data_IF_624978161564
#
_entry.id   IF_624978161564
#
_cell.length_a   1.000
_cell.length_b   1.000
_cell.length_c   1.000
_cell.angle_alpha   90.00
_cell.angle_beta   90.00
_cell.angle_gamma   90.00
#
_symmetry.space_group_name_H-M   'P 1'
#
loop_
_entity.id
_entity.type
_entity.pdbx_description
1 polymer ?
#
# COMPACT_ATOMS: atom_id res chain seq x y z
N UNK A 1 56.92 -10.19 6.38
CA UNK A 1 57.29 -9.98 5.06
C UNK A 1 56.55 -10.45 4.34
N UNK A 2 55.96 -9.77 3.36
CA UNK A 2 56.47 -8.32 2.43
C UNK A 2 54.83 -7.54 2.98
N UNK A 3 55.20 -5.99 2.67
CA UNK A 3 54.62 -5.37 2.87
C UNK A 3 54.08 -4.51 1.86
N UNK A 4 53.13 -3.62 1.34
CA UNK A 4 52.77 -3.02 -0.18
C UNK A 4 52.00 -1.85 0.95
N UNK A 5 53.02 -0.54 0.94
CA UNK A 5 51.80 0.57 1.35
C UNK A 5 51.30 1.35 -0.02
N UNK A 6 50.35 1.73 -0.27
CA UNK A 6 49.80 2.51 -1.01
C UNK A 6 49.96 4.19 -0.62
N UNK A 7 50.95 4.84 -1.72
CA UNK A 7 51.38 6.17 -1.36
C UNK A 7 50.44 7.10 -2.26
N UNK A 8 49.56 8.31 -1.52
CA UNK A 8 48.67 8.49 -2.46
C UNK A 8 50.26 10.53 -2.21
N UNK A 9 49.73 10.47 -3.34
CA UNK A 9 50.77 11.72 -4.15
C UNK A 9 49.70 12.65 -3.62
N UNK A 10 50.00 13.82 -2.90
CA UNK A 10 49.60 15.14 -2.79
C UNK A 10 50.01 16.35 -3.66
N UNK A 11 49.42 17.18 -5.22
CA UNK A 11 49.96 18.40 -5.25
C UNK A 11 48.74 19.13 -5.30
N UNK A 12 48.44 20.53 -5.39
CA UNK A 12 47.54 21.11 -5.17
C UNK A 12 47.97 22.68 -6.21
N UNK A 13 46.92 23.41 -6.13
CA UNK A 13 46.79 24.81 -6.98
C UNK A 13 47.19 25.17 -8.20
N UNK A 14 46.84 26.29 -8.55
CA UNK A 14 46.18 27.54 -7.96
C UNK A 14 45.03 28.04 -9.44
N UNK A 15 44.10 28.93 -9.22
CA UNK A 15 43.74 29.89 -10.20
C UNK A 15 42.15 29.41 -10.88
N UNK A 16 41.33 30.15 -9.84
CA UNK A 16 40.13 31.17 -9.95
C UNK A 16 39.98 31.74 -11.64
N UNK A 17 38.49 31.90 -11.93
CA UNK A 17 37.65 32.78 -12.47
C UNK A 17 36.09 32.82 -12.22
N UNK A 18 35.43 33.89 -12.56
CA UNK A 18 34.62 34.30 -11.31
C UNK A 18 33.10 34.01 -11.73
N UNK A 19 32.06 33.98 -10.62
CA UNK A 19 30.41 34.32 -10.64
C UNK A 19 29.69 34.35 -11.48
N UNK A 20 28.31 33.24 -10.92
CA UNK A 20 27.18 33.63 -11.19
C UNK A 20 26.06 32.91 -10.14
N UNK A 21 24.78 34.12 -9.95
CA UNK A 21 23.95 33.30 -8.54
C UNK A 21 23.31 32.00 -9.00
N UNK A 22 23.43 30.99 -7.82
CA UNK A 22 22.34 30.09 -7.78
C UNK A 22 21.08 30.34 -7.26
N UNK A 23 20.11 30.91 -8.03
CA UNK A 23 18.34 30.88 -7.41
C UNK A 23 18.35 29.88 -6.23
N UNK A 24 17.30 30.10 -5.35
CA UNK A 24 17.03 28.80 -4.16
C UNK A 24 16.51 27.81 -4.98
N UNK A 25 16.52 26.34 -4.48
CA UNK A 25 15.25 25.31 -4.03
C UNK A 25 16.01 24.85 -3.11
N UNK A 26 15.12 24.29 -2.16
CA UNK A 26 15.93 23.78 -0.89
C UNK A 26 16.01 22.19 -0.50
N UNK A 27 17.05 21.60 -0.22
CA UNK A 27 17.67 20.54 0.33
C UNK A 27 17.25 20.13 1.69
N UNK A 28 16.04 19.47 1.92
CA UNK A 28 15.23 19.05 3.18
C UNK A 28 16.08 17.92 3.84
N UNK A 29 16.87 17.69 4.44
CA UNK A 29 18.15 16.81 5.66
C UNK A 29 17.10 17.32 6.78
N UNK A 30 16.55 16.17 7.10
CA UNK A 30 15.47 16.28 7.92
C UNK A 30 16.43 15.54 9.19
N UNK A 31 16.57 16.05 10.23
CA UNK A 31 17.00 15.84 11.20
C UNK A 31 16.84 15.03 11.98
N UNK A 32 16.92 13.93 12.67
CA UNK A 32 16.10 13.14 13.53
C UNK A 32 16.65 13.96 15.34
N UNK A 33 15.27 14.31 15.70
CA UNK A 33 15.15 15.43 16.83
C UNK A 33 15.72 14.54 18.31
N UNK A 34 16.69 14.23 18.82
CA UNK A 34 17.13 13.76 20.36
C UNK A 34 16.52 14.64 20.98
N UNK A 35 15.49 13.84 21.82
CA UNK A 35 14.34 14.67 23.14
C UNK A 35 15.30 14.13 24.37
N UNK A 36 16.77 15.02 24.51
CA UNK A 36 17.55 15.09 25.68
C UNK A 36 16.70 15.76 26.67
N UNK A 37 16.11 15.17 27.24
CA UNK A 37 15.78 16.46 28.91
C UNK A 37 17.10 16.44 29.89
N UNK A 38 17.28 17.47 30.35
CA UNK A 38 17.57 18.29 31.92
C UNK A 38 17.83 19.36 32.42
N UNK A 39 17.00 20.08 32.85
CA UNK A 39 17.27 19.35 34.53
C UNK A 39 16.91 20.10 35.60
N UNK A 40 15.88 19.82 37.14
CA UNK A 40 16.22 20.04 38.32
C UNK A 40 14.85 19.61 39.00
N UNK A 41 15.26 18.67 39.83
CA UNK A 41 15.11 18.84 41.43
C UNK A 41 13.49 19.60 41.98
N UNK A 42 12.83 18.63 42.73
CA UNK A 42 11.48 18.85 43.59
C UNK A 42 11.32 17.71 44.60
N UNK A 43 11.67 17.33 45.72
CA UNK A 43 10.79 16.64 46.97
C UNK A 43 10.27 16.65 47.08
N UNK A 44 9.25 15.94 47.66
CA UNK A 44 8.11 15.18 48.52
C UNK A 44 7.66 14.05 48.99
N UNK A 45 7.29 13.70 49.67
CA UNK A 45 6.86 12.79 50.58
C UNK A 45 5.38 12.39 50.39
N UNK A 46 4.41 11.65 50.03
CA UNK A 46 3.29 10.25 50.99
C UNK A 46 3.00 9.81 49.88
N UNK A 47 2.60 8.35 50.25
CA UNK A 47 2.80 7.80 51.36
C UNK A 47 1.15 7.03 51.66
N UNK A 48 0.22 6.24 50.64
CA UNK A 48 -0.90 5.32 51.34
C UNK A 48 -1.11 4.36 50.20
N UNK A 49 -1.46 3.18 49.89
CA UNK A 49 -1.73 2.21 51.31
C UNK A 49 -3.13 1.95 51.16
N UNK A 50 -3.82 0.62 51.33
CA UNK A 50 -5.03 0.05 51.22
C UNK A 50 -5.12 -0.93 49.77
N UNK A 51 -5.91 -1.80 49.02
CA UNK A 51 -5.52 -2.83 49.60
C UNK A 51 -7.63 -3.47 49.33
N UNK A 52 -7.79 -4.74 49.34
CA UNK A 52 -8.60 -5.35 49.38
C UNK A 52 -10.10 -5.73 47.82
N UNK A 53 -10.25 -6.47 47.35
CA UNK A 53 -11.27 -7.68 47.33
C UNK A 53 -12.50 -6.89 47.14
N UNK A 54 -13.53 -8.02 45.71
CA UNK A 54 -13.62 -9.33 45.73
C UNK A 54 -14.97 -9.65 45.58
N UNK A 55 -14.99 -10.41 44.35
CA UNK A 55 -16.48 -11.24 44.17
C UNK A 55 -17.88 -10.37 43.24
N UNK A 56 -18.99 -10.91 43.13
CA UNK A 56 -19.03 -12.00 41.72
C UNK A 56 -20.68 -11.56 41.64
N UNK A 57 -20.69 -12.70 40.36
CA UNK A 57 -21.85 -13.11 40.31
C UNK A 57 -23.08 -13.18 40.42
N UNK A 58 -24.08 -13.61 39.22
CA UNK A 58 -25.41 -13.70 38.93
C UNK A 58 -27.45 -13.83 38.99
N UNK A 59 -27.51 -13.50 37.53
CA UNK A 59 -28.75 -14.31 37.61
C UNK A 59 -29.76 -13.70 38.16
N UNK A 60 -30.95 -14.19 37.31
CA UNK A 60 -32.99 -14.65 37.50
C UNK A 60 -33.48 -13.31 37.55
N UNK A 61 -34.21 -13.27 36.53
CA UNK A 61 -35.84 -13.79 36.37
C UNK A 61 -36.94 -12.97 37.09
N UNK A 62 -38.10 -12.70 36.51
CA UNK A 62 -38.89 -13.29 35.56
C UNK A 62 -40.16 -12.21 35.38
N UNK A 63 -41.31 -12.67 34.35
CA UNK A 63 -42.66 -12.47 34.55
C UNK A 63 -43.11 -11.22 34.30
N UNK A 64 -44.71 -10.63 33.90
CA UNK A 64 -45.35 -11.63 32.66
C UNK A 64 -46.37 -10.32 32.08
N UNK A 65 -46.87 -10.44 31.00
CA UNK A 65 -48.03 -10.35 30.95
C UNK A 65 -49.06 -8.88 30.60
N UNK A 66 -49.83 -8.23 29.70
CA UNK A 66 -50.82 -9.07 28.66
C UNK A 66 -51.75 -7.94 28.18
N UNK A 67 -51.97 -8.04 27.13
CA UNK A 67 -53.45 -7.62 26.23
C UNK A 67 -54.04 -6.06 26.09
N UNK A 68 -54.70 -5.76 25.56
CA UNK A 68 -55.20 -5.56 24.17
C UNK A 68 -55.74 -4.78 23.30
N UNK A 69 -56.55 -5.10 22.16
CA UNK A 69 -57.38 -4.22 21.34
C UNK A 69 -57.28 -2.81 21.12
N UNK A 70 -57.06 -2.81 20.15
CA UNK A 70 -57.77 -2.15 18.79
C UNK A 70 -58.30 -0.55 18.82
N UNK A 71 -58.99 0.02 17.81
CA UNK A 71 -59.13 1.11 17.39
C UNK A 71 -59.20 1.96 16.25
N UNK A 72 -59.86 1.11 15.22
CA UNK A 72 -59.94 1.47 13.79
C UNK A 72 -60.94 2.90 13.44
N UNK A 73 -60.81 3.74 12.50
CA UNK A 73 -61.85 5.16 12.44
C UNK A 73 -61.60 5.46 11.18
N UNK A 74 -62.22 5.43 10.17
CA UNK A 74 -62.14 5.73 8.52
C UNK A 74 -63.14 6.97 7.92
N UNK A 75 -62.39 7.85 7.30
CA UNK A 75 -63.39 8.78 6.30
C UNK A 75 -63.26 9.96 6.69
N UNK A 76 -62.81 10.88 5.69
CA UNK A 76 -62.88 11.36 3.94
C UNK A 76 -63.81 12.18 3.12
N UNK A 77 -63.41 13.00 2.73
CA UNK A 77 -64.09 13.77 1.73
C UNK A 77 -63.17 14.80 1.42
N UNK A 78 -62.20 15.34 0.18
CA UNK A 78 -63.21 16.07 -1.35
C UNK A 78 -64.12 16.91 -0.86
N UNK A 79 -64.10 18.82 -2.15
CA UNK A 79 -63.73 18.42 -3.19
C UNK A 79 -63.44 19.88 -4.03
N UNK A 80 -62.86 20.47 -4.69
CA UNK A 80 -62.68 19.95 -5.87
C UNK A 80 -62.04 21.30 -7.18
N UNK A 81 -61.18 20.62 -7.81
CA UNK A 81 -60.75 21.55 -9.05
C UNK A 81 -59.63 22.83 -8.53
N UNK A 82 -59.48 23.88 -9.82
CA UNK A 82 -59.39 23.63 -11.05
C UNK A 82 -58.58 24.38 -11.44
N UNK A 83 -57.91 24.20 -13.16
CA UNK A 83 -58.07 23.41 -14.83
C UNK A 83 -56.75 23.81 -15.53
N UNK A 84 -56.90 23.02 -16.48
CA UNK A 84 -56.24 23.25 -18.10
C UNK A 84 -54.54 22.77 -18.40
N UNK A 85 -54.46 22.76 -19.74
CA UNK A 85 -55.37 21.85 -20.42
C UNK A 85 -54.30 21.52 -21.29
N UNK A 86 -55.05 20.59 -22.01
CA UNK A 86 -54.75 19.37 -23.52
C UNK A 86 -53.65 19.58 -24.10
N UNK A 87 -53.07 18.32 -25.41
CA UNK A 87 -54.27 17.77 -25.16
C UNK A 87 -53.54 16.70 -26.56
N UNK A 88 -53.86 15.37 -26.58
CA UNK A 88 -54.02 14.00 -27.64
C UNK A 88 -52.79 14.21 -28.57
N UNK A 89 -52.01 13.11 -28.41
CA UNK A 89 -52.63 11.50 -29.81
C UNK A 89 -52.89 11.64 -30.87
N UNK A 90 -52.85 9.99 -31.16
CA UNK A 90 -52.88 9.10 -31.30
C UNK A 90 -52.25 7.92 -32.27
N UNK A 91 -52.49 6.89 -32.19
CA UNK A 91 -52.78 5.84 -33.30
C UNK A 91 -51.62 5.15 -34.24
N UNK A 92 -51.06 3.84 -33.32
CA UNK A 92 -51.42 2.48 -34.23
C UNK A 92 -50.40 2.31 -34.95
N UNK A 93 -49.49 1.00 -34.53
CA UNK A 93 -49.72 -0.66 -35.55
C UNK A 93 -48.67 -0.43 -36.55
N UNK A 94 -47.66 -1.33 -36.69
CA UNK A 94 -47.49 -2.52 -37.58
C UNK A 94 -46.30 -3.72 -36.97
N UNK A 95 -46.56 -4.74 -37.51
CA UNK A 95 -45.44 -5.53 -36.80
C UNK A 95 -44.86 -6.39 -38.06
N UNK A 96 -43.46 -6.26 -37.55
CA UNK A 96 -42.59 -7.49 -38.05
C UNK A 96 -41.50 -8.28 -37.19
N UNK A 97 -40.88 -9.72 -37.38
CA UNK A 97 -40.37 -10.23 -36.35
C UNK A 97 -38.71 -9.72 -37.38
N UNK A 98 -37.71 -10.13 -35.85
CA UNK A 98 -36.71 -11.01 -36.29
C UNK A 98 -35.85 -11.09 -35.19
N UNK A 99 -35.59 -12.49 -34.88
CA UNK A 99 -34.23 -12.71 -33.77
C UNK A 99 -33.30 -12.60 -34.45
N UNK A 100 -31.83 -11.91 -33.97
CA UNK A 100 -31.04 -12.89 -33.30
C UNK A 100 -30.85 -12.63 -32.02
N UNK A 101 -29.98 -13.52 -31.48
CA UNK A 101 -29.06 -14.05 -30.10
C UNK A 101 -28.11 -12.51 -30.63
N UNK A 102 -28.06 -12.00 -29.17
CA UNK A 102 -26.94 -10.78 -28.25
C UNK A 102 -26.20 -11.44 -27.18
N UNK A 103 -25.59 -11.98 -27.49
CA UNK A 103 -24.33 -12.63 -26.00
C UNK A 103 -23.65 -11.46 -26.34
N UNK A 104 -23.31 -10.61 -24.79
CA UNK A 104 -22.75 -9.30 -25.19
C UNK A 104 -21.58 -9.64 -23.95
N UNK A 105 -20.65 -10.04 -23.81
CA UNK A 105 -19.51 -10.70 -23.43
C UNK A 105 -19.09 -8.74 -22.84
N UNK A 106 -18.80 -8.56 -21.25
CA UNK A 106 -17.96 -7.62 -20.82
C UNK A 106 -16.42 -7.06 -21.75
N UNK A 107 -16.32 -6.59 -22.74
CA UNK A 107 -14.85 -5.92 -23.50
C UNK A 107 -14.59 -5.60 -22.24
N UNK A 108 -13.41 -5.92 -21.86
CA UNK A 108 -12.15 -5.37 -20.89
C UNK A 108 -11.47 -3.50 -22.00
N UNK A 109 -11.56 -2.78 -21.43
CA UNK A 109 -10.85 -1.51 -22.15
C UNK A 109 -9.87 -1.62 -22.61
N UNK A 110 -9.47 -1.79 -23.82
CA UNK A 110 -8.35 -1.28 -24.61
C UNK A 110 -7.47 -0.15 -23.79
N UNK A 111 -6.57 -0.65 -23.40
CA UNK A 111 -5.54 0.48 -22.82
C UNK A 111 -4.37 0.74 -23.73
N UNK A 112 -4.63 1.92 -24.63
CA UNK A 112 -3.90 2.18 -26.12
C UNK A 112 -2.92 2.90 -25.59
N UNK A 113 -2.15 2.00 -25.29
CA UNK A 113 -0.68 1.94 -25.50
C UNK A 113 0.06 0.45 -26.61
N UNK A 114 0.01 0.50 -27.42
CA UNK A 114 0.16 -0.74 -28.64
C UNK A 114 2.12 -0.75 -28.50
N UNK A 115 2.45 -1.37 -27.56
CA UNK A 115 4.53 -1.61 -27.90
C UNK A 115 4.15 -2.14 -29.54
N UNK A 116 5.45 -1.58 -29.99
CA UNK A 116 5.75 -2.23 -31.67
C UNK A 116 6.73 -3.71 -30.80
N UNK A 117 5.86 -4.87 -30.77
CA UNK A 117 6.51 -5.66 -30.87
C UNK A 117 7.23 -6.16 -32.12
N UNK A 118 8.56 -6.90 -32.34
CA UNK A 118 9.01 -6.53 -33.43
C UNK A 118 8.31 -8.28 -33.98
N UNK A 119 8.27 -8.48 -35.25
CA UNK A 119 7.43 -9.86 -35.87
C UNK A 119 8.02 -11.23 -35.46
N UNK A 120 6.93 -11.53 -34.91
CA UNK A 120 6.79 -12.93 -34.33
C UNK A 120 8.14 -12.97 -32.94
N UNK A 121 8.61 -11.88 -32.45
CA UNK A 121 8.20 -11.46 -31.08
C UNK A 121 7.24 -11.73 -30.10
N UNK A 122 7.36 -11.43 -28.66
CA UNK A 122 6.44 -11.85 -27.80
C UNK A 122 6.70 -10.84 -26.87
N UNK A 123 5.43 -10.38 -26.06
CA UNK A 123 6.25 -9.95 -24.49
C UNK A 123 6.70 -10.79 -23.73
N UNK A 124 7.87 -10.30 -23.20
CA UNK A 124 8.17 -10.84 -22.00
C UNK A 124 7.43 -10.74 -20.95
N UNK A 125 7.46 -12.03 -19.84
CA UNK A 125 6.92 -11.65 -18.60
C UNK A 125 8.58 -11.51 -17.61
N UNK A 126 7.58 -11.27 -16.45
CA UNK A 126 8.70 -11.00 -15.42
C UNK A 126 9.81 -12.21 -15.21
N UNK A 127 9.18 -13.20 -15.87
CA UNK A 127 10.37 -14.96 -15.33
C UNK A 127 11.01 -15.36 -16.29
N UNK A 128 10.70 -14.65 -17.62
CA UNK A 128 12.13 -14.49 -18.41
C UNK A 128 13.40 -13.20 -18.22
N UNK A 129 12.88 -12.68 -17.54
CA UNK A 129 14.10 -11.72 -17.00
C UNK A 129 15.38 -12.41 -15.79
N UNK A 130 16.51 -12.32 -16.26
CA UNK A 130 16.98 -12.26 -15.32
C UNK A 130 17.43 -11.60 -14.16
N UNK A 131 17.83 -12.30 -12.95
CA UNK A 131 17.56 -12.00 -11.79
C UNK A 131 17.94 -10.06 -11.66
N UNK A 132 19.40 -9.88 -12.41
CA UNK A 132 19.94 -8.72 -12.84
C UNK A 132 20.15 -8.99 -14.21
N UNK A 133 20.02 -7.52 -15.30
CA UNK A 133 20.41 -7.44 -16.77
C UNK A 133 21.08 -6.14 -16.48
N UNK A 134 21.97 -6.20 -17.26
CA UNK A 134 22.83 -4.89 -17.13
C UNK A 134 22.22 -4.03 -18.71
N UNK A 135 21.66 -2.98 -18.51
CA UNK A 135 20.86 -2.01 -19.41
C UNK A 135 21.90 -0.59 -19.60
N UNK A 136 22.24 -0.13 -21.26
CA UNK A 136 22.49 1.24 -21.64
C UNK A 136 21.10 1.71 -21.63
N UNK A 137 20.83 2.70 -20.84
CA UNK A 137 19.56 3.37 -20.43
C UNK A 137 20.33 5.18 -20.71
N UNK A 138 19.54 5.84 -21.51
CA UNK A 138 20.71 7.53 -21.81
C UNK A 138 21.89 7.68 -21.05
N UNK A 139 22.62 7.02 -22.32
CA UNK A 139 24.22 6.93 -21.89
C UNK A 139 24.97 6.16 -21.11
N UNK A 140 23.83 6.10 -20.11
CA UNK A 140 24.42 5.74 -18.56
C UNK A 140 24.34 3.88 -18.97
N UNK A 141 25.07 3.02 -18.01
CA UNK A 141 25.11 1.10 -17.80
C UNK A 141 24.41 1.57 -16.70
N UNK A 142 23.47 0.90 -16.95
CA UNK A 142 22.49 0.81 -15.45
C UNK A 142 21.99 -0.91 -14.80
N UNK A 143 21.89 -1.06 -13.59
CA UNK A 143 21.32 -2.27 -13.51
C UNK A 143 20.15 -2.71 -13.41
N UNK A 144 19.26 -3.18 -14.26
CA UNK A 144 17.80 -3.65 -13.71
C UNK A 144 17.93 -4.75 -12.97
N UNK A 145 17.05 -4.81 -11.24
CA UNK A 145 17.34 -5.96 -10.59
C UNK A 145 16.36 -6.11 -10.37
N UNK A 146 15.51 -7.34 -11.33
CA UNK A 146 14.05 -7.81 -10.37
C UNK A 146 14.00 -9.16 -9.23
N UNK A 147 14.86 -8.67 -8.82
CA UNK A 147 15.00 -9.53 -7.10
C UNK A 147 14.26 -10.93 -7.04
N UNK A 148 13.03 -11.10 -6.76
CA UNK A 148 12.06 -12.25 -6.33
C UNK A 148 11.23 -12.09 -6.82
N UNK A 149 10.78 -11.63 -8.14
CA UNK A 149 9.64 -11.57 -8.77
C UNK A 149 8.27 -11.35 -8.46
N UNK A 150 8.60 -10.21 -7.44
CA UNK A 150 7.28 -9.97 -6.90
C UNK A 150 6.87 -8.56 -7.05
N UNK A 151 6.61 -8.65 -8.51
CA UNK A 151 6.49 -7.09 -9.29
C UNK A 151 7.65 -5.77 -9.08
N UNK A 152 8.18 -6.10 -7.79
CA UNK A 152 9.23 -4.51 -7.12
C UNK A 152 10.32 -5.14 -7.90
N UNK A 153 10.76 -4.14 -8.60
CA UNK A 153 11.83 -3.69 -9.72
C UNK A 153 12.99 -2.90 -9.83
N UNK A 154 14.13 -2.39 -9.09
CA UNK A 154 14.97 -1.18 -9.03
C UNK A 154 15.69 -1.34 -10.30
N UNK A 155 15.64 -0.09 -11.03
CA UNK A 155 17.19 0.43 -11.78
C UNK A 155 18.62 0.50 -10.64
N UNK A 156 19.48 0.74 -10.77
CA UNK A 156 20.69 0.57 -9.94
C UNK A 156 22.26 0.96 -10.62
N UNK A 157 22.89 2.12 -10.48
CA UNK A 157 24.00 2.54 -10.64
C UNK A 157 24.61 2.40 -9.56
N UNK A 158 25.58 1.57 -9.79
CA UNK A 158 26.73 0.87 -8.26
C UNK A 158 27.05 2.34 -7.34
N UNK A 159 26.58 2.05 -6.39
CA UNK A 159 27.03 2.89 -4.90
C UNK A 159 26.60 4.33 -5.24
N UNK A 160 26.05 4.84 -6.81
CA UNK A 160 25.44 5.95 -7.02
C UNK A 160 23.88 6.01 -6.66
N UNK A 161 23.27 5.89 -7.57
CA UNK A 161 21.51 5.28 -8.10
C UNK A 161 21.00 3.81 -7.15
N UNK A 162 19.51 4.37 -6.69
CA UNK A 162 18.55 3.34 -6.62
C UNK A 162 17.44 3.94 -7.00
N UNK A 163 16.30 3.61 -8.24
CA UNK A 163 15.01 4.23 -8.43
C UNK A 163 14.43 2.72 -8.64
N UNK A 164 13.34 2.62 -7.31
CA UNK A 164 12.66 1.48 -6.95
C UNK A 164 10.66 1.64 -7.37
N UNK A 165 10.41 1.25 -8.42
CA UNK A 165 9.21 1.26 -8.86
C UNK A 165 8.32 -0.23 -8.67
N UNK A 166 6.99 -0.41 -8.63
CA UNK A 166 6.31 -1.46 -8.33
C UNK A 166 5.53 -1.60 -9.99
N UNK A 167 5.25 -2.86 -10.08
CA UNK A 167 4.85 -3.09 -11.79
C UNK A 167 4.39 -4.48 -11.78
N UNK A 168 3.37 -4.93 -12.51
CA UNK A 168 2.66 -5.96 -12.67
C UNK A 168 3.03 -6.73 -13.76
N UNK A 169 4.31 -5.89 -14.40
CA UNK A 169 5.02 -6.39 -15.91
C UNK A 169 4.02 -6.76 -16.96
N UNK A 170 2.53 -6.06 -17.02
CA UNK A 170 1.64 -6.05 -17.53
C UNK A 170 2.24 -5.65 -19.53
N UNK A 171 2.19 -6.56 -20.23
CA UNK A 171 2.76 -6.07 -21.79
C UNK A 171 4.14 -6.19 -22.09
N UNK A 172 5.01 -6.79 -20.78
CA UNK A 172 6.38 -6.83 -20.69
C UNK A 172 7.13 -5.18 -20.48
N UNK A 173 6.05 -4.72 -19.86
CA UNK A 173 6.46 -2.95 -19.64
C UNK A 173 6.72 -3.03 -18.04
N UNK A 174 7.85 -1.91 -18.24
CA UNK A 174 8.45 -1.53 -16.59
C UNK A 174 8.06 0.30 -16.56
N UNK A 175 7.35 1.12 -16.24
CA UNK A 175 7.52 2.28 -15.71
C UNK A 175 8.32 2.72 -14.60
N UNK A 176 8.94 3.95 -14.70
CA UNK A 176 9.70 4.73 -14.13
C UNK A 176 9.24 6.51 -14.47
N UNK A 177 8.37 6.61 -13.45
CA UNK A 177 7.70 8.24 -12.99
C UNK A 177 7.81 8.69 -11.58
N UNK A 178 7.82 9.66 -11.63
CA UNK A 178 7.62 10.79 -10.43
C UNK A 178 6.28 10.25 -9.51
N UNK A 179 6.50 9.82 -8.25
CA UNK A 179 5.40 9.54 -7.49
C UNK A 179 5.03 7.76 -7.58
N UNK A 180 5.51 7.43 -8.65
CA UNK A 180 5.43 6.03 -8.61
C UNK A 180 6.79 5.38 -8.56
N UNK A 181 7.63 5.88 -8.49
CA UNK A 181 9.15 5.44 -8.60
C UNK A 181 9.40 5.84 -6.97
N UNK A 182 10.26 5.33 -5.95
CA UNK A 182 10.92 5.62 -4.89
C UNK A 182 12.43 5.91 -5.21
N UNK A 183 12.82 6.82 -4.36
CA UNK A 183 14.34 7.14 -4.94
C UNK A 183 15.94 7.76 -4.05
N UNK A 184 16.67 6.77 -4.25
CA UNK A 184 17.83 6.87 -3.59
C UNK A 184 19.10 7.54 -4.08
N UNK A 185 19.74 8.38 -4.08
CA UNK A 185 20.88 8.81 -5.11
C UNK A 185 21.99 9.63 -4.44
N UNK A 186 22.92 9.85 -4.90
CA UNK A 186 23.93 10.40 -5.09
C UNK A 186 24.14 11.94 -6.16
N UNK A 187 24.89 12.78 -5.74
CA UNK A 187 24.67 13.65 -6.79
C UNK A 187 25.78 13.46 -7.81
N UNK A 188 25.83 12.47 -8.88
CA UNK A 188 26.64 12.28 -9.81
C UNK A 188 25.85 13.11 -11.15
N UNK A 189 27.01 13.00 -12.51
CA UNK A 189 26.05 13.03 -13.63
C UNK A 189 25.29 11.43 -13.99
N UNK A 190 25.64 10.85 -13.61
CA UNK A 190 25.00 9.41 -13.79
C UNK A 190 23.60 9.46 -13.36
N UNK A 191 23.68 9.10 -11.88
CA UNK A 191 22.48 9.35 -11.18
C UNK A 191 21.77 10.32 -11.34
N UNK A 192 22.39 11.80 -11.52
CA UNK A 192 21.32 12.55 -12.23
C UNK A 192 20.32 12.69 -13.54
N UNK A 193 21.42 12.10 -14.21
CA UNK A 193 20.12 11.90 -15.88
C UNK A 193 19.48 10.90 -15.44
N UNK A 194 19.59 10.22 -14.51
CA UNK A 194 17.97 8.99 -14.52
C UNK A 194 17.34 9.54 -13.64
N UNK A 195 17.98 10.16 -12.58
CA UNK A 195 16.36 11.32 -11.80
C UNK A 195 15.99 12.08 -12.64
N UNK A 196 16.55 12.54 -13.56
CA UNK A 196 15.81 13.68 -13.91
C UNK A 196 14.90 12.53 -15.09
N UNK A 197 14.80 11.98 -15.78
CA UNK A 197 14.57 10.80 -16.96
C UNK A 197 13.09 10.32 -16.13
N UNK A 198 13.15 10.05 -14.26
CA UNK A 198 12.42 9.23 -13.48
C UNK A 198 11.02 10.65 -13.13
N UNK A 199 11.85 11.60 -13.20
CA UNK A 199 11.22 12.69 -12.79
C UNK A 199 10.01 13.23 -14.18
N UNK A 200 10.46 12.93 -15.27
CA UNK A 200 10.13 13.04 -16.67
C UNK A 200 8.85 12.09 -17.30
N UNK A 201 9.36 10.91 -16.20
CA UNK A 201 8.55 9.68 -16.83
C UNK A 201 8.92 8.69 -17.92
N UNK A 202 9.32 7.68 -17.69
CA UNK A 202 9.70 6.68 -18.91
C UNK A 202 9.29 5.08 -18.48
N UNK A 203 8.90 4.77 -19.79
CA UNK A 203 9.11 3.24 -19.97
C UNK A 203 10.19 2.34 -20.38
N UNK A 204 10.27 1.37 -19.91
CA UNK A 204 11.09 0.26 -20.82
C UNK A 204 10.06 -1.12 -20.96
N UNK A 205 10.40 -1.34 -22.58
CA UNK A 205 9.47 -2.73 -22.99
C UNK A 205 10.55 -3.79 -23.19
N UNK A 206 9.88 -4.92 -22.92
CA UNK A 206 10.98 -6.24 -22.86
C UNK A 206 9.78 -7.13 -23.78
N UNK A 207 10.64 -7.65 -24.33
CA UNK A 207 10.43 -8.71 -25.47
C UNK A 207 11.11 -9.74 -25.36
N UNK A 208 10.67 -10.98 -25.93
CA UNK A 208 11.47 -11.95 -26.23
C UNK A 208 11.18 -12.62 -27.71
N UNK A 209 12.05 -12.82 -28.17
CA UNK A 209 12.41 -13.17 -29.52
C UNK A 209 12.40 -14.38 -30.15
N UNK A 210 12.35 -14.38 -31.17
CA UNK A 210 12.03 -16.10 -32.25
C UNK A 210 13.45 -16.79 -31.59
N UNK A 211 14.52 -16.68 -30.98
CA UNK A 211 15.77 -17.22 -30.89
C UNK A 211 15.93 -17.16 -29.33
N UNK A 212 14.55 -16.65 -28.21
CA UNK A 212 14.34 -16.74 -27.07
C UNK A 212 15.43 -15.86 -26.28
N UNK A 213 15.57 -15.23 -26.75
CA UNK A 213 16.51 -13.64 -26.45
C UNK A 213 15.78 -12.39 -26.06
N UNK A 214 15.91 -12.51 -24.38
CA UNK A 214 15.51 -11.07 -23.97
C UNK A 214 16.02 -9.73 -24.25
N UNK A 215 15.09 -8.66 -25.11
CA UNK A 215 15.41 -8.12 -26.02
C UNK A 215 14.69 -6.94 -25.05
N UNK A 216 15.35 -5.24 -24.93
CA UNK A 216 14.32 -4.37 -24.56
C UNK A 216 14.17 -3.19 -25.54
N UNK A 217 13.09 -2.05 -25.64
CA UNK A 217 13.31 -0.67 -25.74
C UNK A 217 12.94 0.36 -24.90
N UNK A 218 13.35 1.43 -24.87
CA UNK A 218 12.82 2.47 -24.53
C UNK A 218 11.76 3.45 -24.89
N UNK A 219 10.85 4.13 -24.21
CA UNK A 219 9.91 4.88 -24.62
C UNK A 219 9.39 4.31 -26.08
N UNK A 220 8.96 3.43 -26.14
CA UNK A 220 8.19 2.81 -27.51
C UNK A 220 9.02 2.94 -28.84
N UNK A 221 10.49 3.13 -28.50
CA UNK A 221 11.66 3.02 -29.71
C UNK A 221 11.36 1.52 -30.58
N UNK A 222 11.51 1.44 -32.19
CA UNK A 222 11.88 0.37 -32.20
C UNK A 222 13.20 -0.36 -32.27
N UNK A 223 13.94 0.31 -31.85
CA UNK A 223 15.72 0.11 -31.63
C UNK A 223 15.61 -0.84 -30.52
N UNK A 224 15.64 -2.43 -30.26
CA UNK A 224 15.80 -3.36 -29.38
C UNK A 224 16.87 -3.57 -29.08
N UNK A 225 17.41 -3.53 -28.03
CA UNK A 225 18.91 -4.09 -27.38
C UNK A 225 18.35 -5.31 -26.77
N UNK A 226 19.47 -5.95 -26.32
CA UNK A 226 19.87 -7.31 -25.69
C UNK A 226 19.94 -6.82 -23.93
N UNK A 227 19.02 -7.58 -23.50
CA UNK A 227 19.01 -7.62 -22.13
C UNK A 227 19.98 -8.48 -21.46
N UNK A 228 21.34 -7.90 -21.41
CA UNK A 228 22.90 -8.79 -20.51
C UNK A 228 22.92 -9.29 -19.28
N UNK A 229 22.54 -10.44 -19.35
CA UNK A 229 22.61 -11.07 -17.89
C UNK A 229 23.71 -10.41 -16.97
N UNK A 230 23.41 -9.96 -15.88
CA UNK A 230 24.27 -9.67 -14.47
C UNK A 230 24.91 -10.51 -14.01
N UNK A 231 26.15 -10.76 -13.11
CA UNK A 231 26.49 -11.43 -12.64
C UNK A 231 26.82 -10.64 -11.30
N UNK A 232 26.47 -10.72 -10.22
CA UNK A 232 26.44 -9.21 -9.21
C UNK A 232 26.44 -10.26 -8.17
N UNK A 233 27.56 -9.42 -7.31
CA UNK A 233 27.59 -10.65 -5.74
C UNK A 233 26.41 -10.14 -4.85
N UNK A 234 26.75 -10.97 -3.61
CA UNK A 234 25.82 -10.80 -2.21
C UNK A 234 26.64 -10.45 -0.81
N UNK A 235 25.85 -9.85 -0.37
CA UNK A 235 26.68 -9.73 1.11
C UNK A 235 26.75 -11.17 2.21
N UNK A 236 27.82 -11.47 2.40
CA UNK A 236 28.28 -12.66 3.91
C UNK A 236 27.23 -12.25 4.90
N UNK A 237 26.49 -12.89 5.49
CA UNK A 237 25.69 -12.57 6.58
C UNK A 237 24.79 -11.41 6.88
N UNK A 238 24.45 -11.29 5.45
CA UNK A 238 22.91 -10.99 5.26
C UNK A 238 21.84 -11.66 4.20
N UNK A 239 20.71 -11.42 4.42
CA UNK A 239 19.96 -11.78 3.78
C UNK A 239 19.63 -11.28 2.11
N UNK A 240 19.21 -12.65 1.06
CA UNK A 240 19.71 -12.41 -0.43
C UNK A 240 18.29 -12.02 -1.29
N UNK A 241 17.16 -12.59 -0.68
CA UNK A 241 16.19 -12.94 -1.28
C UNK A 241 14.48 -12.09 -0.27
N UNK A 242 13.59 -11.99 -0.65
CA UNK A 242 12.15 -11.80 -0.13
C UNK A 242 11.68 -13.10 0.51
N UNK A 243 12.11 -14.21 0.13
CA UNK A 243 11.50 -15.73 1.01
C UNK A 243 11.86 -15.86 1.97
N UNK A 244 13.32 -15.05 2.39
CA UNK A 244 13.79 -15.51 3.36
C UNK A 244 13.23 -14.72 4.66
N UNK A 245 12.27 -13.16 4.46
CA UNK A 245 12.00 -12.36 5.21
C UNK A 245 9.89 -12.78 5.48
N UNK A 246 9.62 -12.99 4.27
CA UNK A 246 8.61 -13.41 4.30
C UNK A 246 7.70 -14.49 5.79
N UNK A 247 6.21 -13.89 6.37
CA UNK A 247 5.73 -14.70 7.33
C UNK A 247 7.05 -14.26 8.57
N UNK A 248 7.61 -13.36 8.48
CA UNK A 248 8.02 -13.04 9.87
C UNK A 248 7.82 -11.69 10.46
N UNK A 249 7.90 -11.55 11.84
CA UNK A 249 7.88 -10.36 12.52
C UNK A 249 9.36 -9.44 13.07
N UNK A 250 9.76 -8.82 12.56
CA UNK A 250 10.99 -8.33 13.08
C UNK A 250 10.41 -7.42 14.38
N UNK A 251 11.16 -6.99 15.20
CA UNK A 251 10.75 -6.60 16.79
C UNK A 251 11.75 -5.76 16.96
N UNK A 252 12.15 -4.89 16.83
CA UNK A 252 13.47 -3.86 17.55
C UNK A 252 13.17 -2.94 18.44
N UNK A 253 13.71 -2.94 19.75
CA UNK A 253 13.28 -1.87 20.71
C UNK A 253 14.68 -0.88 21.09
N UNK A 254 14.29 0.00 20.90
CA UNK A 254 15.71 1.10 20.34
C UNK A 254 15.33 2.23 21.76
N UNK A 255 15.60 2.20 23.12
CA UNK A 255 15.37 2.81 24.35
C UNK A 255 13.60 2.78 24.87
N UNK A 256 12.86 3.88 24.63
CA UNK A 256 11.43 3.98 24.65
C UNK A 256 10.69 3.54 23.59
N UNK A 257 11.48 3.34 22.19
CA UNK A 257 10.73 3.31 21.04
C UNK A 257 10.95 1.85 20.29
N UNK A 258 9.92 1.46 19.88
CA UNK A 258 9.83 -0.27 19.49
C UNK A 258 9.41 -0.05 18.16
N UNK A 259 10.29 -0.90 17.03
CA UNK A 259 9.71 -0.48 15.56
C UNK A 259 9.84 -2.32 14.83
N UNK A 260 8.62 -1.92 14.75
CA UNK A 260 7.85 -3.79 14.34
C UNK A 260 7.87 -3.48 12.92
N UNK A 261 8.40 -4.59 11.86
CA UNK A 261 7.93 -5.04 10.82
C UNK A 261 8.19 -6.47 9.99
N UNK A 262 6.84 -6.38 10.00
CA UNK A 262 6.02 -7.88 9.53
C UNK A 262 6.09 -7.84 7.89
N UNK A 263 6.63 -8.72 7.10
CA UNK A 263 6.56 -9.24 5.62
C UNK A 263 5.75 -10.01 5.52
N UNK A 264 5.44 -10.05 4.54
CA UNK A 264 4.24 -11.02 3.54
C UNK A 264 4.96 -11.26 2.42
N UNK A 265 3.84 -11.82 1.74
CA UNK A 265 4.22 -12.23 -0.07
C UNK A 265 4.30 -10.47 -0.42
N UNK A 266 5.18 -10.03 -1.21
CA UNK A 266 5.38 -9.37 -1.75
C UNK A 266 5.35 -7.77 -0.64
N UNK A 267 4.56 -8.03 0.23
CA UNK A 267 4.21 -6.90 1.04
C UNK A 267 4.51 -6.50 2.38
N UNK A 268 4.45 -5.45 2.94
CA UNK A 268 4.60 -5.44 4.16
C UNK A 268 4.17 -3.82 5.26
N UNK A 269 4.28 -4.21 6.41
CA UNK A 269 3.88 -3.24 7.36
C UNK A 269 4.98 -3.26 8.52
N UNK A 270 4.93 -1.78 8.56
CA UNK A 270 5.88 -1.17 9.49
C UNK A 270 5.22 -0.08 10.33
N UNK A 271 5.85 -0.35 11.57
CA UNK A 271 5.18 0.35 12.96
C UNK A 271 6.46 0.92 13.68
N UNK A 272 6.50 2.43 14.00
CA UNK A 272 6.94 2.68 15.33
C UNK A 272 6.31 3.30 16.39
N UNK A 273 6.05 2.55 17.67
CA UNK A 273 5.95 2.83 18.84
C UNK A 273 6.87 3.50 19.65
N UNK A 274 5.84 4.48 20.51
CA UNK A 274 6.66 4.99 21.57
C UNK A 274 5.82 4.98 22.75
N UNK A 275 6.42 4.72 24.03
CA UNK A 275 5.71 3.90 25.04
C UNK A 275 4.59 3.04 24.65
N UNK A 276 4.44 2.33 24.50
CA UNK A 276 3.50 1.27 23.68
C UNK A 276 2.36 2.09 22.72
N UNK A 277 2.42 3.21 22.17
CA UNK A 277 1.24 3.83 21.25
C UNK A 277 2.33 3.84 19.69
N UNK A 278 1.52 3.17 18.91
CA UNK A 278 1.75 3.48 17.37
C UNK A 278 2.15 4.74 17.36
N UNK A 279 2.90 5.68 17.03
CA UNK A 279 3.18 7.21 16.62
C UNK A 279 3.39 7.08 15.04
N UNK A 280 4.18 6.40 14.28
CA UNK A 280 3.72 6.27 12.97
C UNK A 280 3.90 4.86 12.50
N UNK A 281 3.08 4.85 11.23
CA UNK A 281 3.24 3.51 10.61
C UNK A 281 3.62 3.93 8.91
N UNK A 282 3.85 2.77 8.38
CA UNK A 282 3.89 2.63 6.42
C UNK A 282 4.10 1.45 6.10
N UNK A 283 3.18 1.68 5.14
CA UNK A 283 2.85 -0.54 4.41
C UNK A 283 3.29 -0.23 3.05
N UNK A 284 3.22 -1.15 2.26
CA UNK A 284 3.34 -1.38 0.71
C UNK A 284 4.20 -2.35 0.43
N UNK A 285 5.15 -2.03 -0.55
CA UNK A 285 5.82 -3.43 -1.35
C UNK A 285 6.88 -3.45 -1.09
N UNK A 286 8.14 -4.83 -1.17
CA UNK A 286 9.34 -4.77 -0.62
C UNK A 286 9.87 -5.91 -1.14
N UNK A 287 11.21 -5.78 -1.56
CA UNK A 287 11.80 -7.29 -2.26
C UNK A 287 13.15 -6.89 -1.36
N UNK A 288 13.81 -8.55 -1.46
CA UNK A 288 15.81 -8.39 -0.84
C UNK A 288 16.94 -8.59 -2.45
N UNK A 289 17.15 -7.19 -2.71
CA UNK A 289 17.89 -7.08 -3.95
C UNK A 289 19.86 -6.72 -3.65
N UNK A 290 20.54 -7.53 -4.10
CA UNK A 290 21.68 -7.92 -3.42
C UNK A 290 21.78 -7.58 -2.29
N UNK A 291 21.04 -8.68 -1.06
CA UNK A 291 21.56 -8.20 -0.06
C UNK A 291 20.59 -6.83 0.68
N UNK A 292 20.67 -5.83 -0.17
CA UNK A 292 19.61 -4.48 0.55
C UNK A 292 18.43 -4.66 0.40
N UNK A 293 17.53 -4.90 1.21
CA UNK A 293 16.25 -4.63 1.75
C UNK A 293 15.66 -3.38 1.28
N UNK A 294 14.89 -3.39 -0.26
CA UNK A 294 14.06 -2.35 -0.25
C UNK A 294 13.15 -2.15 -0.32
N UNK A 295 12.04 -1.06 0.51
CA UNK A 295 11.06 -0.84 0.64
C UNK A 295 10.51 0.59 0.32
N UNK A 296 9.48 -0.05 -0.21
CA UNK A 296 8.28 1.21 -1.23
C UNK A 296 6.76 1.79 0.04
N UNK A 297 7.17 2.51 0.28
CA UNK A 297 5.72 2.83 1.14
C UNK A 297 4.80 3.10 0.19
N UNK A 298 3.43 2.63 0.48
CA UNK A 298 2.46 3.24 -0.94
C UNK A 298 1.15 3.98 0.08
N UNK A 299 1.13 3.49 1.51
CA UNK A 299 0.43 3.83 2.62
C UNK A 299 0.87 4.54 3.83
N UNK A 300 0.43 5.40 4.67
CA UNK A 300 1.30 5.66 5.96
C UNK A 300 0.45 6.94 6.51
N UNK A 301 1.10 7.12 7.69
CA UNK A 301 0.44 8.35 8.52
C UNK A 301 1.81 9.27 9.13
N UNK A 302 1.53 10.39 8.69
CA UNK A 302 2.74 11.04 9.09
C UNK A 302 3.83 11.41 7.93
N UNK A 303 5.24 11.79 8.03
CA UNK A 303 6.11 11.90 6.81
C UNK A 303 6.56 10.86 6.58
N UNK A 304 6.46 9.85 4.99
CA UNK A 304 7.55 8.84 4.69
C UNK A 304 8.58 9.43 3.61
N UNK A 305 9.73 8.84 3.39
CA UNK A 305 10.31 8.75 2.17
C UNK A 305 9.87 8.29 1.22
N UNK A 306 10.24 8.25 -0.20
CA UNK A 306 9.62 7.69 -1.31
C UNK A 306 10.38 6.32 -1.27
N UNK A 307 10.83 5.58 -0.81
CA UNK A 307 11.80 4.91 -0.34
C UNK A 307 12.45 4.66 0.69
N UNK A 308 12.44 3.19 1.51
CA UNK A 308 13.38 2.89 2.08
C UNK A 308 14.54 2.37 1.86
N UNK A 309 15.57 2.04 2.37
CA UNK A 309 16.51 0.87 2.56
C UNK A 309 17.37 0.47 3.61
N UNK A 310 17.58 -0.69 3.86
CA UNK A 310 17.93 -1.38 4.96
C UNK A 310 19.12 -2.65 4.39
N UNK A 311 19.63 -2.86 5.29
CA UNK A 311 20.10 -4.78 5.53
C UNK A 311 20.14 -5.74 6.57
N UNK A 312 19.14 -6.28 6.03
CA UNK A 312 18.81 -7.51 7.17
C UNK A 312 19.57 -8.50 7.56
N UNK A 313 20.52 -8.75 8.37
CA UNK A 313 21.42 -10.01 9.07
C UNK A 313 20.78 -11.47 8.94
N UNK A 314 21.47 -12.31 8.80
CA UNK A 314 21.05 -13.87 9.06
C UNK A 314 21.00 -14.24 10.79
N UNK A 315 21.07 -13.42 11.79
CA UNK A 315 21.45 -13.09 13.06
C UNK A 315 20.39 -12.25 13.52
N UNK A 316 19.11 -11.77 12.60
CA UNK A 316 18.47 -10.69 12.33
C UNK A 316 18.43 -9.66 12.83
N UNK A 317 19.60 -8.68 12.81
CA UNK A 317 20.38 -7.35 12.65
C UNK A 317 19.50 -6.40 11.65
N UNK A 318 19.01 -5.31 11.75
CA UNK A 318 18.30 -4.72 10.97
C UNK A 318 19.23 -3.27 10.23
N UNK A 319 19.83 -3.11 9.93
CA UNK A 319 20.49 -1.58 9.81
C UNK A 319 20.78 -1.09 8.71
N UNK A 320 20.09 0.31 9.64
CA UNK A 320 19.23 1.15 8.21
C UNK A 320 20.83 1.85 7.08
N UNK A 321 20.56 2.49 6.21
CA UNK A 321 21.48 2.77 5.08
C UNK A 321 22.70 3.92 5.57
N UNK A 322 22.48 4.21 6.82
CA UNK A 322 23.18 5.60 7.17
C UNK A 322 24.16 4.58 8.21
N UNK A 323 24.39 3.48 8.51
CA UNK A 323 24.92 2.28 9.21
C UNK A 323 24.41 2.35 10.88
N UNK A 324 23.51 2.84 11.10
CA UNK A 324 22.84 2.65 12.13
C UNK A 324 22.21 1.06 12.23
N UNK A 325 22.32 0.15 13.09
CA UNK A 325 22.42 -1.40 13.15
C UNK A 325 21.46 -1.71 14.81
N UNK A 326 20.36 -2.00 14.29
CA UNK A 326 19.39 -2.66 15.63
C UNK A 326 19.33 -4.12 15.48
N UNK A 327 19.12 -4.92 17.22
CA UNK A 327 19.31 -5.96 17.33
C UNK A 327 17.69 -6.30 16.99
N UNK A 328 17.13 -7.43 16.80
CA UNK A 328 15.40 -7.74 16.93
C UNK A 328 15.08 -9.15 16.87
N UNK A 329 14.34 -9.38 17.81
CA UNK A 329 13.41 -10.42 17.82
C UNK A 329 12.98 -10.62 16.60
N UNK A 330 13.15 -11.92 16.22
CA UNK A 330 12.57 -12.40 14.96
C UNK A 330 11.65 -13.78 14.82
N UNK A 331 10.23 -13.56 15.19
CA UNK A 331 9.12 -14.25 15.63
C UNK A 331 8.75 -15.11 14.21
N UNK A 332 8.47 -15.80 13.82
CA UNK A 332 7.87 -16.88 12.48
C UNK A 332 6.47 -16.56 12.81
N UNK A 333 5.15 -16.09 12.15
CA UNK A 333 4.01 -16.06 12.28
C UNK A 333 3.91 -17.19 11.04
N UNK A 334 2.87 -18.11 11.55
CA UNK A 334 1.61 -18.70 10.33
C UNK A 334 0.57 -18.33 10.53
N UNK A 335 -0.09 -17.66 9.00
CA UNK A 335 -1.05 -16.43 8.89
C UNK A 335 -1.81 -17.40 7.52
N UNK A 336 -2.95 -17.87 7.70
CA UNK A 336 -3.81 -17.58 6.74
C UNK A 336 -4.02 -16.39 5.43
N UNK A 337 -3.52 -16.11 4.64
CA UNK A 337 -3.71 -15.39 3.54
C UNK A 337 -5.01 -15.48 3.08
N UNK A 338 -6.03 -13.67 3.70
CA UNK A 338 -7.14 -13.28 2.88
C UNK A 338 -7.58 -12.57 1.92
N UNK A 339 -7.96 -13.22 0.99
CA UNK A 339 -8.75 -13.23 0.06
C UNK A 339 -8.96 -12.10 -0.22
N UNK A 340 -8.63 -10.95 -1.15
CA UNK A 340 -8.97 -9.88 -1.65
C UNK A 340 -10.54 -10.25 -1.96
N UNK A 341 -10.86 -11.04 -3.15
CA UNK A 341 -12.10 -11.28 -3.55
C UNK A 341 -13.08 -11.58 -2.49
N UNK A 342 -13.17 -12.26 -1.50
CA UNK A 342 -14.14 -12.34 -0.28
C UNK A 342 -14.72 -11.68 0.24
N UNK A 343 -14.00 -9.97 0.62
CA UNK A 343 -14.33 -9.11 1.02
C UNK A 343 -14.72 -8.01 0.02
N UNK A 344 -15.00 -8.75 -1.13
CA UNK A 344 -15.72 -7.38 -2.13
C UNK A 344 -17.49 -7.58 -2.04
N UNK A 345 -17.78 -6.52 -2.02
CA UNK A 345 -19.10 -6.04 -1.16
C UNK A 345 -19.37 -4.99 -0.86
N UNK A 346 -20.77 -5.15 -0.20
CA UNK A 346 -21.68 -4.26 0.87
C UNK A 346 -21.15 -4.95 1.99
N UNK A 347 -21.27 -3.87 3.64
CA UNK A 347 -20.95 -4.56 4.30
C UNK A 347 -21.67 -3.61 5.18
N UNK A 348 -22.31 -4.24 6.79
CA UNK A 348 -23.13 -3.25 7.16
C UNK A 348 -22.83 -3.28 9.16
N UNK A 349 -23.15 -2.65 9.70
CA UNK A 349 -22.68 -2.61 11.46
C UNK A 349 -23.39 -1.44 11.61
N UNK A 350 -23.88 -1.66 13.18
CA UNK A 350 -24.49 -0.35 14.15
C UNK A 350 -23.91 -0.41 15.08
N UNK A 351 -23.17 0.68 15.77
CA UNK A 351 -22.44 1.05 16.52
C UNK A 351 -22.73 2.67 17.40
N UNK A 352 -22.91 2.10 18.75
CA UNK A 352 -23.06 3.77 19.16
C UNK A 352 -24.27 4.69 18.73
N UNK A 353 -25.28 3.61 18.49
CA UNK A 353 -26.41 4.42 17.77
C UNK A 353 -26.37 4.99 16.30
N UNK A 354 -24.99 5.13 16.03
CA UNK A 354 -24.83 5.05 14.50
C UNK A 354 -24.83 3.57 13.23
N UNK A 355 -25.41 3.74 12.57
CA UNK A 355 -25.66 2.43 11.03
C UNK A 355 -24.85 3.29 9.92
N UNK A 356 -23.37 2.18 9.91
CA UNK A 356 -22.72 2.17 9.08
C UNK A 356 -22.36 1.17 8.20
N UNK A 357 -22.25 1.72 7.16
CA UNK A 357 -21.94 0.82 5.87
C UNK A 357 -20.60 1.47 5.18
N UNK A 358 -19.90 0.13 4.49
CA UNK A 358 -18.86 -0.51 4.56
C UNK A 358 -18.90 -0.43 2.86
N UNK A 359 -18.65 0.21 1.87
CA UNK A 359 -18.27 -1.08 0.24
C UNK A 359 -17.31 -1.16 0.41
N UNK A 360 -16.53 -2.23 -0.44
CA UNK A 360 -15.54 -2.76 -1.01
C UNK A 360 -15.71 -3.42 -2.33
N UNK A 361 -14.59 -2.83 -3.12
CA UNK A 361 -14.99 -3.44 -4.24
C UNK A 361 -13.76 -3.81 -4.97
N UNK A 362 -13.56 -4.90 -6.27
CA UNK A 362 -13.07 -5.25 -7.22
C UNK A 362 -11.80 -4.54 -7.80
N UNK A 363 -12.50 -3.49 -7.94
CA UNK A 363 -11.88 -1.83 -8.37
C UNK A 363 -10.14 -1.66 -8.01
N UNK A 364 -10.03 -1.92 -5.64
CA UNK A 364 -9.63 -1.61 -5.31
C UNK A 364 -10.15 -0.23 -4.55
N UNK A 365 -11.11 0.36 -4.94
CA UNK A 365 -11.83 1.77 -4.31
C UNK A 365 -12.57 0.98 -3.24
N UNK A 366 -12.80 2.15 -1.87
CA UNK A 366 -13.45 1.51 -0.60
C UNK A 366 -14.40 3.31 -0.40
N UNK A 367 -15.15 2.68 0.20
CA UNK A 367 -16.21 3.93 1.10
C UNK A 367 -16.98 3.49 2.13
N UNK A 368 -16.88 4.32 3.26
CA UNK A 368 -17.54 4.30 4.26
C UNK A 368 -17.74 4.97 4.77
N UNK A 369 -19.23 4.99 5.30
CA UNK A 369 -20.08 6.24 5.44
C UNK A 369 -20.78 5.72 7.14
N UNK A 370 -20.78 6.62 7.61
CA UNK A 370 -21.44 6.26 9.12
C UNK A 370 -23.17 7.49 9.02
N UNK A 371 -23.74 6.76 9.63
CA UNK A 371 -25.49 7.51 9.60
C UNK A 371 -26.20 7.94 10.48
N UNK A 372 -26.42 8.85 11.33
CA UNK A 372 -27.41 9.05 12.58
C UNK A 372 -28.85 9.13 12.10
N UNK A 373 -29.66 8.43 11.68
CA UNK A 373 -30.62 8.19 11.33
C UNK A 373 -30.81 8.44 9.51
N UNK A 374 -31.08 10.01 9.58
CA UNK A 374 -31.04 10.30 7.76
C UNK A 374 -30.03 10.80 7.54
N UNK A 375 -28.91 10.86 8.51
CA UNK A 375 -28.09 12.19 8.84
C UNK A 375 -26.45 11.73 8.02
N UNK A 376 -26.01 11.70 7.24
CA UNK A 376 -24.58 11.07 6.93
C UNK A 376 -23.92 12.03 8.80
N UNK A 377 -22.53 11.52 8.98
CA UNK A 377 -22.38 11.53 10.56
C UNK A 377 -20.71 11.35 10.23
N UNK A 378 -20.15 10.56 9.01
CA UNK A 378 -18.96 10.34 8.83
C UNK A 378 -18.76 9.62 7.27
N UNK A 379 -17.88 9.89 6.58
CA UNK A 379 -17.70 9.47 5.03
C UNK A 379 -16.08 9.53 4.81
N UNK A 380 -15.62 8.02 4.57
CA UNK A 380 -14.49 7.85 4.11
C UNK A 380 -14.35 7.22 2.80
N UNK A 381 -13.63 7.71 1.70
CA UNK A 381 -13.66 7.31 0.18
C UNK A 381 -12.18 7.19 -0.19
N UNK A 382 -11.52 6.04 -0.75
CA UNK A 382 -10.26 5.98 -1.49
C UNK A 382 -10.05 4.66 -1.92
N UNK A 383 -9.37 4.04 -1.45
CA UNK A 383 -8.59 2.54 -2.26
C UNK A 383 -8.57 1.64 -1.10
N UNK A 384 -8.01 0.62 -0.99
CA UNK A 384 -7.89 -0.77 0.16
C UNK A 384 -6.93 -1.60 -0.93
N UNK A 385 -5.94 -2.30 -0.17
CA UNK A 385 -5.15 -3.67 -0.15
C UNK A 385 -5.20 -4.21 0.74
N UNK A 386 -5.47 -5.95 0.57
CA UNK A 386 -4.96 -6.67 1.30
C UNK A 386 -3.22 -6.89 1.63
N UNK A 387 -2.36 -6.97 2.89
CA UNK A 387 -1.24 -7.96 2.97
C UNK A 387 -1.24 -8.81 4.08
N UNK A 388 -1.30 -10.32 3.57
CA UNK A 388 -1.30 -11.17 4.74
C UNK A 388 -2.77 -11.05 5.06
N UNK A 389 -2.70 -10.38 6.60
CA UNK A 389 -3.97 -10.94 7.02
C UNK A 389 -4.36 -9.54 7.64
N UNK A 390 -3.99 -8.12 7.04
CA UNK A 390 -4.67 -6.97 7.15
C UNK A 390 -5.08 -6.56 6.40
N UNK A 391 -6.22 -5.52 6.29
CA UNK A 391 -6.76 -4.46 5.09
C UNK A 391 -5.70 -3.15 5.98
N UNK A 392 -5.55 -2.60 4.85
CA UNK A 392 -4.85 -1.37 4.22
C UNK A 392 -6.03 -0.31 3.75
N UNK A 393 -6.15 0.59 4.12
CA UNK A 393 -7.32 2.33 4.02
C UNK A 393 -6.41 3.07 3.44
N UNK A 394 -6.76 3.76 2.52
CA UNK A 394 -6.16 5.35 2.25
C UNK A 394 -7.17 6.29 1.62
N UNK A 395 -7.69 6.79 2.53
CA UNK A 395 -8.63 8.01 1.84
C UNK A 395 -8.38 9.37 1.49
N UNK A 396 -9.18 9.96 0.16
CA UNK A 396 -8.80 10.67 -0.68
C UNK A 396 -9.88 12.22 -0.25
N UNK A 397 -10.94 11.38 0.02
CA UNK A 397 -12.45 11.97 0.32
C UNK A 397 -12.84 11.60 1.55
N UNK A 398 -12.76 13.18 2.72
CA UNK A 398 -13.33 13.13 3.90
C UNK A 398 -14.51 13.48 4.23
N UNK A 399 -15.37 13.42 5.25
CA UNK A 399 -16.35 14.40 5.66
C UNK A 399 -15.40 15.58 6.01
N UNK A 400 -14.62 14.84 7.31
CA UNK A 400 -14.04 16.05 8.26
C UNK A 400 -12.35 16.45 7.85
N UNK A 401 -12.38 18.18 7.85
CA UNK A 401 -11.12 17.92 7.27
C UNK A 401 -10.11 18.01 9.23
N UNK A 402 -8.93 17.09 8.95
CA UNK A 402 -8.13 16.61 10.11
C UNK A 402 -8.37 15.20 10.37
N UNK A 403 -9.21 14.36 9.68
CA UNK A 403 -9.35 12.85 10.00
C UNK A 403 -8.46 11.92 9.81
N UNK A 404 -8.28 10.78 9.62
CA UNK A 404 -6.98 10.02 9.77
C UNK A 404 -7.42 9.57 7.88
N UNK A 405 -6.29 10.25 6.91
CA UNK A 405 -6.28 10.04 5.96
C UNK A 405 -5.81 8.19 5.28
N UNK A 406 -5.43 7.73 5.91
CA UNK A 406 -4.92 5.92 6.20
C UNK A 406 -4.70 5.79 7.18
N UNK A 407 -5.78 4.09 7.51
CA UNK A 407 -5.61 3.19 8.77
C UNK A 407 -5.62 2.10 7.88
N UNK A 408 -5.08 0.88 9.03
CA UNK A 408 -5.16 -0.32 9.12
C UNK A 408 -5.16 -1.16 10.32
N UNK A 409 -5.55 -2.73 9.76
CA UNK A 409 -5.92 -3.35 10.55
C UNK A 409 -6.03 -4.56 10.84
N UNK A 410 -6.02 -5.74 11.47
CA UNK A 410 -6.14 -6.99 11.51
C UNK A 410 -7.32 -7.37 11.01
N UNK A 411 -7.69 -8.44 9.82
CA UNK A 411 -9.03 -8.72 9.26
C UNK A 411 -8.77 -10.08 9.90
N UNK A 412 -9.75 -10.75 10.69
CA UNK A 412 -10.62 -11.81 10.27
C UNK A 412 -11.62 -12.49 9.64
N UNK A 413 -11.77 -13.29 8.73
CA UNK A 413 -12.77 -13.72 7.95
C UNK A 413 -13.59 -14.33 8.69
N UNK A 414 -15.38 -13.67 8.54
CA UNK A 414 -16.12 -14.75 9.44
C UNK A 414 -17.17 -15.93 8.50
N UNK A 415 -17.70 -16.90 9.15
CA UNK A 415 -18.01 -17.80 8.59
C UNK A 415 -18.89 -17.80 7.14
N UNK A 416 -18.19 -19.19 6.62
CA UNK A 416 -19.02 -18.46 4.94
C UNK A 416 -20.48 -19.09 5.28
N UNK A 417 -21.57 -18.56 4.67
CA UNK A 417 -22.53 -18.90 3.89
C UNK A 417 -22.95 -20.10 3.39
N UNK A 418 -23.24 -20.99 3.75
CA UNK A 418 -23.94 -22.58 2.93
C UNK A 418 -24.86 -22.05 1.69
N UNK A 419 -25.60 -21.25 1.75
CA UNK A 419 -26.24 -20.77 0.45
C UNK A 419 -25.24 -20.05 -0.89
N UNK A 420 -24.50 -19.16 0.04
CA UNK A 420 -24.12 -18.19 -1.15
C UNK A 420 -22.97 -18.36 -1.58
N UNK A 421 -21.90 -19.38 -0.74
CA UNK A 421 -20.43 -19.80 -0.74
C UNK A 421 -19.86 -18.65 -0.43
N UNK A 422 -20.06 -17.68 0.43
CA UNK A 422 -19.39 -16.57 0.64
C UNK A 422 -18.96 -16.07 2.05
N UNK A 423 -18.51 -15.47 2.58
CA UNK A 423 -18.46 -14.96 3.75
C UNK A 423 -19.70 -14.38 4.76
N UNK A 424 -20.33 -14.63 5.55
CA UNK A 424 -21.34 -13.89 6.23
C UNK A 424 -21.04 -12.57 6.68
N UNK A 425 -19.64 -12.04 6.85
CA UNK A 425 -19.28 -10.83 7.27
C UNK A 425 -18.16 -11.28 7.48
N UNK A 426 -17.06 -9.90 8.79
CA UNK A 426 -15.53 -10.07 9.03
C UNK A 426 -15.60 -9.22 10.29
N UNK A 427 -14.36 -9.74 11.04
CA UNK A 427 -13.55 -8.69 11.68
C UNK A 427 -12.55 -7.51 11.19
N UNK A 428 -12.46 -6.70 11.58
CA UNK A 428 -11.71 -5.61 11.04
C UNK A 428 -10.97 -4.31 12.33
N UNK A 429 -9.84 -5.34 13.26
CA UNK A 429 -9.37 -4.78 14.23
C UNK A 429 -8.83 -3.65 14.06
N UNK A 430 -8.62 -2.18 13.30
CA UNK A 430 -8.28 -1.22 13.16
C UNK A 430 -7.28 -0.29 13.81
N UNK A 431 -6.54 0.48 13.28
CA UNK A 431 -5.70 1.57 14.23
C UNK A 431 -6.57 2.95 14.39
N UNK A 432 -7.67 2.91 13.60
CA UNK A 432 -8.42 4.54 13.10
C UNK A 432 -8.72 5.20 14.92
N UNK A 433 -8.36 6.41 15.22
CA UNK A 433 -8.52 6.99 16.33
C UNK A 433 -9.74 7.78 16.17
N UNK A 434 -10.45 8.14 14.70
CA UNK A 434 -11.33 8.95 14.78
C UNK A 434 -12.64 8.85 15.21
N UNK A 435 -13.78 10.09 15.89
CA UNK A 435 -15.15 10.25 16.26
C UNK A 435 -15.93 10.42 14.93
N UNK A 436 -16.78 9.74 14.75
CA UNK A 436 -16.72 8.72 15.50
C UNK A 436 -16.48 7.66 14.85
N UNK A 437 -16.25 6.37 16.24
CA UNK A 437 -15.52 5.28 16.36
C UNK A 437 -15.88 4.38 15.68
N UNK A 438 -15.40 3.94 14.15
CA UNK A 438 -15.95 3.28 13.27
C UNK A 438 -15.68 1.88 13.88
N UNK A 439 -16.64 0.52 13.42
CA UNK A 439 -16.75 -0.83 13.73
C UNK A 439 -16.06 -1.69 13.42
N UNK A 440 -15.45 -2.45 14.68
CA UNK A 440 -14.20 -3.61 14.36
C UNK A 440 -15.20 -4.66 14.02
N UNK A 441 -16.58 -5.24 13.15
CA UNK A 441 -16.66 -6.00 12.85
C UNK A 441 -17.88 -5.59 11.79
N UNK A 442 -18.24 -6.13 10.85
CA UNK A 442 -19.07 -5.72 9.51
C UNK A 442 -19.89 -7.35 9.06
N UNK A 443 -21.55 -7.38 9.08
CA UNK A 443 -21.97 -8.39 8.50
C UNK A 443 -22.53 -8.01 7.29
N UNK A 444 -22.90 -9.09 6.76
CA UNK A 444 -23.45 -9.10 5.11
C UNK A 444 -24.76 -8.39 5.46
N UNK A 445 -25.48 -7.67 4.51
CA UNK A 445 -26.91 -7.39 5.00
C UNK A 445 -28.02 -8.16 4.31
N UNK A 446 -28.63 -7.96 5.07
CA UNK A 446 -30.07 -8.82 5.18
C UNK A 446 -30.74 -8.19 3.91
N UNK A 447 -31.32 -8.97 2.80
CA UNK A 447 -32.21 -8.73 1.97
C UNK A 447 -33.91 -9.10 2.30
N UNK A 448 -34.59 -8.95 1.81
CA UNK A 448 -36.06 -8.97 2.10
C UNK A 448 -36.47 -9.67 0.54
N UNK A 449 -37.06 -10.51 -0.03
CA UNK A 449 -37.43 -10.97 -1.23
C UNK A 449 -38.73 -11.42 -1.81
#
# INVERSE_FOLDING_TARGET
MISSAFMFAACGDDSSSASADPSEESSSSVEESDGSSSSEKGDAKSSSSQKDEKSSSSESSSDKSSSSESGDSKSSSSVSEDKSSSSEAAESSSSVKDEPTSSSSAEAPESSSSVVIPEGARAAKLEDLEKNVELKLFDQTVYLSTGSKQGVVALRIPDELWALTYTDFANGVVKFEKGNTGLQYSETDAAQKIVEKVNAGFKISFVVDKEGVVMYSVDGSKDFSEAVKASVAVQKGKVSKADSLENKIYECADGDSTRIFRFFDGSYIYETSVNDKVVKWHAGRYDVQRSTLLMRPLHYVGSSRTMFTYSVGTDNTITAYNGKSVDCTANYGEYEYEMPEDFVGEWVATKDGIDWKFTLKADGTSKLEGFDGTKEVEYKAGTWEIYGYYMVLNHNTLHHSGSTTSMYGQLQTGPIDPETDKISGFSFIHNDPDEPHIPTSFDAPEYDD
#
